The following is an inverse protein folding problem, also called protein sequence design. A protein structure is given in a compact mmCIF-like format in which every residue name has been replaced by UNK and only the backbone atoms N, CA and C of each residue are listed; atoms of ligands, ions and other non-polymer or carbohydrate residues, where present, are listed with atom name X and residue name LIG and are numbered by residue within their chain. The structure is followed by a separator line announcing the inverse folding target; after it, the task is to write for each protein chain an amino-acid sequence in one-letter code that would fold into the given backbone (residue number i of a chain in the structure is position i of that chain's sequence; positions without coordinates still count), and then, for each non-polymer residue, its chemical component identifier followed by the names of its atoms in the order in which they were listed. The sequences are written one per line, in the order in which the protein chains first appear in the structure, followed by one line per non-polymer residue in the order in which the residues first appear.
data_IF_754712176075
#
_entry.id   IF_754712176075
#
_cell.length_a   1.000
_cell.length_b   1.000
_cell.length_c   1.000
_cell.angle_alpha   90.00
_cell.angle_beta   90.00
_cell.angle_gamma   90.00
#
_symmetry.space_group_name_H-M   'P 1'
#
loop_
_entity.id
_entity.type
_entity.pdbx_description
1 polymer ?
#
# COMPACT_ATOMS: atom_id res chain seq x y z
N UNK A 1 1.83 -4.60 15.74
CA UNK A 1 0.20 -4.82 15.68
C UNK A 1 -0.13 -3.64 14.89
N UNK A 2 -1.75 -4.18 14.54
CA UNK A 2 -2.43 -3.01 13.65
C UNK A 2 -3.52 -2.09 14.93
N UNK A 3 -3.31 -0.89 14.59
CA UNK A 3 -4.27 0.04 15.72
C UNK A 3 -5.07 -0.67 15.84
N UNK A 4 -6.05 -1.19 14.85
CA UNK A 4 -7.45 -1.73 15.14
C UNK A 4 -7.55 -2.51 15.70
N UNK A 5 -6.12 -3.64 16.35
CA UNK A 5 -6.13 -4.53 16.97
C UNK A 5 -5.73 -4.53 18.03
N UNK A 6 -4.88 -2.81 18.71
CA UNK A 6 -4.57 -2.93 19.42
C UNK A 6 -5.66 -2.21 20.72
N UNK A 7 -6.65 -1.37 19.57
CA UNK A 7 -7.75 -0.75 20.41
C UNK A 7 -8.77 -2.18 20.85
N UNK A 8 -9.33 -3.01 20.45
CA UNK A 8 -9.85 -4.31 20.76
C UNK A 8 -9.02 -5.18 21.32
N UNK A 9 -7.33 -5.07 21.57
CA UNK A 9 -6.63 -5.96 22.81
C UNK A 9 -7.52 -5.66 24.20
N UNK A 10 -7.25 -6.74 24.92
CA UNK A 10 -7.38 -6.52 26.62
C UNK A 10 -6.61 -5.43 26.80
N UNK A 11 -6.65 -5.78 28.27
CA UNK A 11 -5.77 -4.48 28.99
C UNK A 11 -4.39 -4.74 29.19
N UNK A 12 -4.22 -5.87 29.57
CA UNK A 12 -2.47 -6.07 29.57
C UNK A 12 -1.93 -5.93 28.20
N UNK A 13 -2.25 -5.68 27.44
CA UNK A 13 -1.30 -5.33 25.56
C UNK A 13 -1.69 -3.69 26.07
N UNK A 14 -2.11 -2.98 26.93
CA UNK A 14 -2.34 -1.36 26.73
C UNK A 14 -0.71 -0.69 27.36
N UNK A 15 -0.56 -1.46 28.18
CA UNK A 15 0.73 -1.16 29.55
C UNK A 15 1.93 -1.43 29.15
N UNK A 16 2.87 -0.27 28.91
CA UNK A 16 4.45 -0.79 27.71
C UNK A 16 5.07 0.75 28.62
N UNK A 17 6.33 0.37 28.57
CA UNK A 17 7.35 1.37 29.03
C UNK A 17 7.28 2.75 27.82
N UNK A 18 7.54 2.02 26.48
CA UNK A 18 7.12 2.62 25.33
C UNK A 18 6.51 2.14 24.32
N UNK A 19 5.49 3.10 23.56
CA UNK A 19 4.73 3.33 22.44
C UNK A 19 5.01 4.02 21.57
N UNK A 20 5.28 2.61 20.49
CA UNK A 20 5.51 3.17 19.27
C UNK A 20 4.38 3.16 18.09
N UNK A 21 4.30 3.90 17.32
CA UNK A 21 3.26 4.25 16.79
C UNK A 21 3.77 4.59 14.98
N UNK A 22 3.68 3.94 14.47
CA UNK A 22 4.57 4.44 12.82
C UNK A 22 3.25 4.25 12.07
N UNK A 23 3.52 5.04 10.73
CA UNK A 23 2.28 5.80 9.65
C UNK A 23 1.33 6.51 10.28
N UNK A 24 1.70 7.39 11.08
CA UNK A 24 0.70 8.19 12.25
C UNK A 24 0.05 9.47 11.28
N UNK A 25 0.33 9.44 9.98
CA UNK A 25 0.01 10.20 8.48
C UNK A 25 -1.77 9.54 8.71
N UNK A 26 -1.50 8.48 8.52
CA UNK A 26 -2.60 7.36 7.92
C UNK A 26 -3.88 7.06 9.21
N UNK A 27 -3.69 7.37 10.37
CA UNK A 27 -4.11 7.04 12.38
C UNK A 27 -5.27 8.12 12.25
N UNK A 28 -6.54 8.07 12.28
CA UNK A 28 -7.61 8.85 11.93
C UNK A 28 -7.55 9.46 13.78
N UNK A 29 -7.84 10.72 13.63
CA UNK A 29 -8.27 11.37 14.65
C UNK A 29 -9.16 10.71 16.15
N UNK A 30 -10.10 10.12 15.95
CA UNK A 30 -10.50 9.01 16.76
C UNK A 30 -10.06 7.93 17.39
N UNK A 31 -8.96 7.47 16.30
CA UNK A 31 -8.65 6.46 16.72
C UNK A 31 -7.34 6.41 17.57
N UNK A 32 -6.49 7.73 17.23
CA UNK A 32 -5.30 8.37 17.89
C UNK A 32 -6.16 8.68 19.03
N UNK A 33 -7.39 9.13 19.19
CA UNK A 33 -7.69 9.45 20.77
C UNK A 33 -8.49 8.29 21.35
N UNK A 34 -8.67 7.09 20.89
CA UNK A 34 -9.17 5.95 21.63
C UNK A 34 -7.43 5.24 22.19
N UNK A 35 -6.60 5.27 21.50
CA UNK A 35 -5.31 4.62 21.89
C UNK A 35 -4.91 5.79 22.86
N UNK A 36 -4.55 6.97 22.84
CA UNK A 36 -4.54 7.88 23.99
C UNK A 36 -5.26 7.90 25.69
N UNK A 37 -6.54 7.25 25.32
CA UNK A 37 -7.35 6.97 26.29
C UNK A 37 -7.09 5.63 27.09
N UNK A 38 -6.81 4.95 26.00
CA UNK A 38 -6.83 3.08 26.48
C UNK A 38 -5.19 2.56 27.37
N UNK A 39 -4.49 3.10 26.86
CA UNK A 39 -2.87 3.18 26.66
C UNK A 39 -2.13 3.92 27.57
N UNK A 40 -1.12 3.12 29.07
CA UNK A 40 -0.58 3.13 29.80
C UNK A 40 0.62 3.07 29.32
N UNK A 41 1.39 4.53 29.15
CA UNK A 41 2.80 4.67 28.78
C UNK A 41 3.79 5.52 29.03
N UNK A 42 4.99 5.10 29.55
CA UNK A 42 6.60 6.34 29.89
C UNK A 42 6.80 7.02 28.88
N UNK A 43 6.57 6.71 27.62
CA UNK A 43 7.33 7.68 26.03
C UNK A 43 6.44 6.95 25.19
N UNK A 44 5.94 8.34 24.45
CA UNK A 44 5.26 7.84 23.65
C UNK A 44 6.33 7.96 21.84
N UNK A 45 6.43 7.32 21.20
CA UNK A 45 6.97 7.57 20.13
C UNK A 45 6.00 7.86 18.92
N UNK A 46 5.82 8.91 17.84
CA UNK A 46 5.18 8.80 16.77
C UNK A 46 6.44 9.05 15.33
N UNK A 47 5.89 8.04 14.77
CA UNK A 47 6.25 8.27 13.17
C UNK A 47 5.29 8.41 12.05
N UNK A 48 5.66 9.09 11.26
CA UNK A 48 5.16 9.09 9.82
C UNK A 48 5.58 10.20 9.06
N UNK A 49 4.77 10.58 7.83
CA UNK A 49 5.24 11.48 6.66
C UNK A 49 4.01 12.29 6.63
N UNK A 50 4.04 13.56 6.64
CA UNK A 50 3.01 14.37 6.80
C UNK A 50 2.58 14.68 5.10
N UNK A 51 3.51 14.70 3.99
CA UNK A 51 3.40 14.49 2.90
C UNK A 51 2.55 13.33 2.01
N UNK A 52 2.84 12.25 2.43
CA UNK A 52 1.76 10.83 2.45
C UNK A 52 0.29 11.27 2.43
N UNK A 53 -0.28 10.20 2.36
CA UNK A 53 -1.79 10.22 2.21
C UNK A 53 -2.17 10.16 3.86
N UNK A 54 -3.03 11.12 3.59
CA UNK A 54 -3.49 11.32 5.17
C UNK A 54 -4.93 9.98 5.22
N UNK A 55 -4.99 9.86 6.85
CA UNK A 55 -6.01 8.77 6.67
C UNK A 55 -7.35 9.21 5.79
N UNK A 56 -8.04 8.11 5.51
CA UNK A 56 -9.18 8.03 4.63
C UNK A 56 -10.48 8.86 5.60
N UNK A 57 -10.50 8.70 7.18
CA UNK A 57 -11.49 9.21 7.86
C UNK A 57 -10.51 10.69 8.54
N UNK A 58 -11.44 11.51 8.94
CA UNK A 58 -10.17 12.82 9.38
C UNK A 58 -9.21 12.55 10.75
N UNK A 59 -8.36 13.13 10.35
CA UNK A 59 -6.99 12.36 10.50
C UNK A 59 -5.67 13.53 10.53
N UNK A 60 -6.13 14.67 10.94
CA UNK A 60 -4.92 15.53 10.83
C UNK A 60 -4.21 15.90 12.26
N UNK A 61 -4.33 15.15 12.95
CA UNK A 61 -3.90 15.50 14.14
C UNK A 61 -1.97 15.33 13.76
N UNK A 62 -1.48 14.29 13.32
CA UNK A 62 -0.14 14.19 13.49
C UNK A 62 0.82 15.48 12.44
N UNK A 63 0.06 16.16 11.27
CA UNK A 63 0.60 16.96 10.76
C UNK A 63 0.53 18.54 11.92
N UNK A 64 -0.54 18.46 12.87
CA UNK A 64 -0.49 19.68 14.05
C UNK A 64 0.35 19.06 14.92
N UNK A 65 0.62 17.60 15.84
CA UNK A 65 1.30 17.64 17.15
C UNK A 65 2.11 18.43 16.98
N UNK A 66 3.35 18.40 15.89
CA UNK A 66 4.48 19.15 16.33
C UNK A 66 4.66 20.59 16.71
N UNK A 67 2.71 20.98 16.56
CA UNK A 67 3.01 22.51 17.26
C UNK A 67 3.08 22.77 18.58
N UNK A 68 2.82 21.33 19.15
CA UNK A 68 2.36 21.12 20.64
C UNK A 68 3.09 20.71 21.58
N UNK A 69 4.36 20.20 21.02
CA UNK A 69 5.39 19.69 21.78
C UNK A 69 6.62 20.36 21.30
N UNK A 70 8.17 19.98 22.47
CA UNK A 70 9.10 21.20 22.42
C UNK A 70 9.92 20.49 21.15
N UNK A 71 10.53 21.24 20.79
CA UNK A 71 11.10 21.08 19.08
C UNK A 71 12.35 20.27 19.38
N UNK A 72 13.05 20.03 20.56
CA UNK A 72 13.65 19.30 20.67
C UNK A 72 13.17 17.64 20.58
N UNK A 73 11.66 17.74 20.93
CA UNK A 73 11.47 15.89 20.40
C UNK A 73 10.67 15.67 19.17
N UNK A 74 11.43 16.46 18.57
CA UNK A 74 10.81 16.70 17.14
C UNK A 74 12.06 16.73 16.09
N UNK A 75 12.38 15.14 15.35
CA UNK A 75 13.17 14.68 14.46
C UNK A 75 12.75 14.59 13.03
N UNK A 76 13.22 15.26 12.45
CA UNK A 76 13.36 14.85 10.50
C UNK A 76 14.16 14.00 10.59
N UNK A 77 13.91 12.55 9.56
CA UNK A 77 14.89 11.58 9.15
C UNK A 77 14.80 12.86 7.64
N UNK A 78 16.26 13.11 7.18
CA UNK A 78 16.41 13.60 5.76
C UNK A 78 16.43 12.71 4.74
N UNK A 79 17.99 11.74 5.01
CA UNK A 79 18.32 10.93 3.87
C UNK A 79 17.32 9.71 3.32
N UNK A 80 16.85 9.51 2.66
CA UNK A 80 15.75 8.48 2.02
C UNK A 80 16.82 7.24 1.65
N UNK A 81 16.85 6.17 1.91
CA UNK A 81 17.00 4.72 1.80
C UNK A 81 16.39 4.19 0.80
N UNK A 82 15.46 4.18 0.20
CA UNK A 82 14.54 3.71 -0.64
C UNK A 82 15.11 3.33 -1.96
N UNK A 83 15.98 4.70 -2.83
CA UNK A 83 16.18 4.51 -3.73
C UNK A 83 18.06 4.98 -4.01
N UNK A 84 18.67 4.46 -4.71
CA UNK A 84 19.90 5.32 -4.97
C UNK A 84 19.79 5.74 -6.63
N UNK A 85 18.61 5.78 -7.09
CA UNK A 85 18.42 7.03 -8.61
C UNK A 85 18.36 8.38 -7.84
N UNK A 86 19.46 8.45 -7.82
CA UNK A 86 19.49 10.47 -7.86
C UNK A 86 18.48 11.16 -8.33
N UNK A 87 17.93 11.06 -9.61
CA UNK A 87 16.87 11.68 -10.23
C UNK A 87 15.85 11.76 -9.82
N UNK A 88 15.42 10.47 -8.70
CA UNK A 88 13.82 10.19 -8.89
C UNK A 88 13.89 10.87 -7.25
N UNK A 89 15.05 10.68 -6.59
CA UNK A 89 15.17 11.53 -5.31
C UNK A 89 15.43 12.97 -5.49
N UNK A 90 15.47 13.52 -6.36
CA UNK A 90 15.44 14.85 -6.60
C UNK A 90 14.14 15.70 -6.87
N UNK A 91 13.52 14.53 -7.59
CA UNK A 91 12.02 14.47 -7.71
C UNK A 91 11.19 14.56 -6.95
N UNK A 92 11.01 13.54 -5.58
CA UNK A 92 10.88 13.31 -4.40
C UNK A 92 10.53 14.94 -4.00
N UNK A 93 12.21 15.32 -3.93
CA UNK A 93 12.32 16.73 -2.96
C UNK A 93 11.29 18.13 -3.95
N UNK A 94 11.62 17.84 -5.17
CA UNK A 94 10.52 18.80 -5.59
C UNK A 94 9.43 19.31 -5.07
N UNK A 95 8.81 17.82 -5.76
CA UNK A 95 7.36 17.66 -5.17
C UNK A 95 7.20 17.93 -4.09
N UNK A 96 8.19 17.57 -3.38
CA UNK A 96 7.68 17.68 -1.59
C UNK A 96 7.84 19.12 -1.50
N UNK A 97 8.57 19.92 -1.78
CA UNK A 97 8.88 21.31 -1.83
C UNK A 97 7.36 22.55 -2.91
N UNK A 98 6.80 21.50 -4.11
CA UNK A 98 6.24 21.84 -4.89
C UNK A 98 7.11 23.49 -5.83
N UNK A 99 8.40 22.72 -5.66
CA UNK A 99 9.35 23.80 -6.58
C UNK A 99 9.06 23.99 -8.03
N UNK A 100 9.50 25.55 -8.37
CA UNK A 100 8.50 25.59 -9.85
C UNK A 100 9.49 25.23 -11.28
N UNK A 101 10.26 24.35 -10.89
CA UNK A 101 10.89 23.23 -12.04
C UNK A 101 10.44 21.68 -11.84
N UNK A 102 9.31 21.11 -11.14
CA UNK A 102 8.98 19.77 -11.14
C UNK A 102 8.72 19.59 -13.07
N UNK A 103 7.82 20.09 -13.81
CA UNK A 103 7.81 19.92 -14.79
C UNK A 103 9.13 20.19 -16.17
N UNK A 104 9.70 20.52 -15.56
CA UNK A 104 11.26 20.52 -16.27
C UNK A 104 11.70 19.28 -16.12
N UNK A 105 12.15 18.59 -14.59
CA UNK A 105 12.47 17.84 -14.21
C UNK A 105 11.56 16.54 -14.54
N UNK A 106 10.88 16.02 -14.74
CA UNK A 106 9.76 15.22 -15.16
C UNK A 106 10.50 14.81 -16.47
N UNK A 107 10.42 16.17 -17.42
CA UNK A 107 10.65 16.22 -18.72
C UNK A 107 11.60 15.61 -19.41
N UNK A 108 12.83 16.45 -18.61
CA UNK A 108 14.07 16.14 -18.54
C UNK A 108 14.42 14.48 -18.32
N UNK A 109 13.91 13.57 -17.55
CA UNK A 109 14.52 12.45 -16.97
C UNK A 109 13.23 11.48 -18.06
N UNK A 110 12.79 12.05 -18.62
CA UNK A 110 11.51 11.13 -19.04
C UNK A 110 11.06 10.08 -18.51
N UNK A 111 10.26 11.13 -17.51
CA UNK A 111 9.23 10.25 -16.46
C UNK A 111 7.70 10.43 -17.18
N UNK A 112 7.46 11.67 -17.74
CA UNK A 112 5.84 11.58 -18.14
C UNK A 112 5.70 10.81 -19.52
N UNK A 113 4.89 10.17 -20.02
CA UNK A 113 4.05 9.73 -21.07
C UNK A 113 2.72 9.90 -21.27
N UNK A 114 2.48 9.57 -22.46
CA UNK A 114 1.09 9.66 -22.99
C UNK A 114 0.34 8.33 -22.75
N UNK A 115 -0.79 8.04 -22.63
CA UNK A 115 -1.71 7.23 -22.74
C UNK A 115 -1.45 6.32 -23.80
N UNK A 116 -0.77 5.22 -23.35
CA UNK A 116 -0.73 4.33 -25.22
C UNK A 116 -0.52 2.56 -24.47
N UNK A 117 0.43 2.17 -25.29
CA UNK A 117 0.03 0.62 -25.42
C UNK A 117 1.71 0.73 -24.14
N UNK A 118 2.23 1.35 -24.00
CA UNK A 118 3.67 0.45 -23.20
C UNK A 118 3.16 0.77 -22.01
N UNK A 119 1.79 1.27 -21.19
CA UNK A 119 1.32 0.84 -19.87
C UNK A 119 1.37 -0.02 -19.70
N UNK A 120 1.35 -1.35 -20.96
CA UNK A 120 1.27 -2.87 -20.79
C UNK A 120 2.47 -3.66 -20.72
N UNK A 121 3.43 -2.85 -21.41
CA UNK A 121 4.98 -3.69 -21.24
C UNK A 121 5.49 -3.81 -20.01
N UNK A 122 5.86 -4.40 -19.74
CA UNK A 122 6.43 -5.21 -18.36
C UNK A 122 8.04 -5.06 -18.46
N UNK A 123 8.46 -4.24 -17.59
CA UNK A 123 10.10 -3.60 -17.62
C UNK A 123 11.08 -4.08 -16.55
N UNK A 124 10.49 -4.65 -15.56
CA UNK A 124 11.23 -5.05 -14.45
C UNK A 124 10.10 -6.17 -13.69
N UNK A 125 10.78 -7.07 -13.17
CA UNK A 125 10.18 -8.17 -12.13
C UNK A 125 9.65 -7.70 -10.99
N UNK A 126 10.25 -6.52 -10.22
CA UNK A 126 8.95 -5.87 -9.21
C UNK A 126 8.56 -4.83 -9.94
N UNK A 127 7.49 -4.65 -10.36
CA UNK A 127 6.75 -3.95 -11.37
C UNK A 127 5.22 -4.01 -11.15
N UNK A 128 4.89 -2.14 -10.82
CA UNK A 128 3.15 -1.66 -10.02
C UNK A 128 2.74 -0.66 -11.40
N UNK A 129 1.52 -0.94 -11.77
CA UNK A 129 0.71 0.27 -12.38
C UNK A 129 -0.18 0.51 -11.13
N UNK A 130 -0.27 2.12 -10.70
CA UNK A 130 -0.68 2.79 -9.87
C UNK A 130 -2.05 3.62 -9.86
N UNK A 131 -2.85 3.48 -9.80
CA UNK A 131 -3.92 4.45 -10.71
C UNK A 131 -5.19 4.44 -9.26
N UNK A 132 -6.04 5.72 -9.52
CA UNK A 132 -7.22 5.20 -8.36
C UNK A 132 -8.57 5.48 -8.68
N UNK A 133 -9.08 4.41 -9.83
CA UNK A 133 -10.06 4.52 -10.60
C UNK A 133 -9.66 3.26 -10.42
N UNK A 134 -11.40 1.97 -10.28
CA UNK A 134 -11.55 0.94 -10.11
C UNK A 134 -11.86 0.50 -11.89
N UNK A 135 -13.04 1.28 -12.56
CA UNK A 135 -13.89 1.00 -13.65
C UNK A 135 -12.83 1.61 -14.54
N UNK A 136 -13.21 1.74 -15.90
CA UNK A 136 -13.07 2.42 -17.20
C UNK A 136 -11.80 1.69 -17.63
N UNK A 137 -11.45 2.34 -18.97
CA UNK A 137 -10.45 1.38 -20.09
C UNK A 137 -9.14 1.85 -18.68
N UNK A 138 -8.86 2.69 -18.41
CA UNK A 138 -7.20 2.49 -17.60
C UNK A 138 -7.57 2.18 -15.76
N UNK A 139 -8.55 1.80 -15.87
CA UNK A 139 -9.67 1.51 -14.29
C UNK A 139 -8.62 0.33 -14.16
N UNK A 140 -8.53 0.36 -12.66
CA UNK A 140 -7.59 -1.40 -12.14
C UNK A 140 -8.01 -2.45 -12.50
N UNK A 141 -9.29 -2.52 -12.31
CA UNK A 141 -10.00 -4.09 -13.20
C UNK A 141 -9.78 -4.27 -14.34
N UNK A 142 -9.75 -3.55 -15.11
CA UNK A 142 -9.71 -3.82 -16.40
C UNK A 142 -7.79 -3.91 -16.90
N UNK A 143 -6.75 -3.32 -16.01
CA UNK A 143 -5.55 -3.54 -16.25
C UNK A 143 -5.12 -4.73 -16.15
N UNK A 144 -5.59 -4.96 -14.50
CA UNK A 144 -5.65 -6.55 -13.96
C UNK A 144 -5.93 -7.52 -15.24
N UNK A 145 -7.36 -7.33 -15.63
CA UNK A 145 -8.05 -8.43 -16.35
C UNK A 145 -6.82 -8.35 -17.82
N UNK A 146 -6.02 -7.24 -18.55
CA UNK A 146 -5.89 -7.09 -19.36
C UNK A 146 -4.69 -7.91 -19.58
N UNK A 147 -3.83 -7.52 -18.40
CA UNK A 147 -2.42 -7.93 -18.28
C UNK A 147 -2.39 -9.59 -17.70
N UNK A 148 -3.36 -9.81 -17.08
CA UNK A 148 -3.89 -11.46 -16.67
C UNK A 148 -3.43 -12.08 -17.81
N UNK A 149 -4.69 -11.63 -19.01
CA UNK A 149 -4.93 -12.48 -20.08
C UNK A 149 -3.61 -12.50 -21.23
N UNK A 150 -2.99 -11.58 -20.72
CA UNK A 150 -1.30 -12.07 -21.32
C UNK A 150 -0.11 -13.02 -20.64
N UNK A 151 -0.84 -13.26 -19.51
CA UNK A 151 -0.20 -13.98 -19.29
C UNK A 151 -0.57 -15.74 -19.25
N UNK A 152 0.50 -16.23 -20.07
CA UNK A 152 0.43 -17.81 -20.72
C UNK A 152 -0.20 -18.68 -20.13
N UNK A 153 -0.10 -18.85 -18.71
CA UNK A 153 -0.65 -20.01 -18.05
C UNK A 153 -1.92 -20.25 -17.92
N UNK A 154 -1.83 -21.05 -18.05
CA UNK A 154 -3.87 -21.95 -17.39
C UNK A 154 -4.21 -21.24 -16.98
N UNK A 155 -5.98 -20.72 -17.57
CA UNK A 155 -6.38 -19.71 -16.33
C UNK A 155 -7.49 -21.20 -15.38
N UNK A 156 -7.50 -21.04 -14.06
CA UNK A 156 -8.09 -21.89 -12.95
C UNK A 156 -9.08 -20.88 -12.37
N UNK A 157 -9.96 -21.13 -13.05
CA UNK A 157 -11.98 -20.48 -12.39
C UNK A 157 -12.18 -21.02 -10.89
N UNK A 158 -11.90 -19.80 -10.04
CA UNK A 158 -12.75 -20.56 -8.69
C UNK A 158 -14.02 -19.19 -8.52
N UNK A 159 -15.13 -19.73 -7.85
CA UNK A 159 -16.15 -18.63 -8.26
C UNK A 159 -16.16 -17.55 -9.25
N UNK A 160 -16.18 -16.37 -8.88
CA UNK A 160 -15.87 -15.10 -10.43
C UNK A 160 -14.98 -15.26 -10.58
N UNK A 161 -13.88 -15.35 -9.65
CA UNK A 161 -12.02 -14.85 -9.98
C UNK A 161 -11.47 -16.00 -11.04
N UNK A 162 -10.42 -15.38 -11.84
CA UNK A 162 -9.40 -15.95 -12.12
C UNK A 162 -8.17 -16.19 -11.42
N UNK A 163 -7.58 -17.24 -12.12
CA UNK A 163 -6.03 -17.18 -10.98
C UNK A 163 -4.93 -17.84 -12.37
N UNK A 164 -3.98 -17.90 -12.34
CA UNK A 164 -3.19 -18.14 -13.04
C UNK A 164 -1.32 -18.11 -12.16
N UNK A 165 -0.46 -19.42 -12.60
CA UNK A 165 0.46 -19.07 -12.24
C UNK A 165 0.89 -18.12 -12.66
N UNK A 166 2.22 -17.22 -12.20
CA UNK A 166 2.84 -16.31 -12.49
C UNK A 166 1.54 -14.77 -11.79
N UNK A 167 0.70 -15.04 -11.66
CA UNK A 167 -0.13 -13.44 -11.24
C UNK A 167 0.58 -13.22 -10.01
N UNK A 168 1.05 -12.19 -10.14
CA UNK A 168 1.45 -10.92 -9.11
C UNK A 168 0.03 -10.93 -7.58
N UNK A 169 0.50 -10.85 -6.86
CA UNK A 169 -0.94 -11.02 -5.50
C UNK A 169 -0.23 -9.43 -4.20
N UNK A 170 -1.55 -8.86 -4.02
CA UNK A 170 -1.50 -8.22 -2.52
C UNK A 170 -2.36 -9.07 -1.59
N UNK A 171 -2.00 -9.44 -0.31
CA UNK A 171 -2.69 -10.00 0.32
C UNK A 171 -3.98 -8.90 1.06
N UNK A 172 -5.02 -9.43 1.23
CA UNK A 172 -5.79 -8.43 1.96
C UNK A 172 -6.92 -9.24 2.96
N UNK A 173 -6.62 -10.20 3.46
CA UNK A 173 -7.01 -10.88 4.51
C UNK A 173 -6.26 -11.04 5.43
N UNK A 174 -5.84 -10.61 6.34
CA UNK A 174 -4.26 -10.87 7.36
C UNK A 174 -5.35 -11.52 8.57
N UNK A 175 -5.82 -11.34 8.79
CA UNK A 175 -6.51 -12.34 10.38
C UNK A 175 -5.98 -13.90 10.03
N UNK A 176 -6.43 -14.88 8.92
CA UNK A 176 -6.11 -15.54 8.76
C UNK A 176 -4.44 -16.29 9.39
N UNK A 177 -3.96 -15.29 9.09
CA UNK A 177 -2.36 -15.88 8.84
C UNK A 177 -1.28 -14.91 9.49
N UNK A 178 -2.50 -14.12 10.39
CA UNK A 178 -1.57 -12.95 11.53
C UNK A 178 -1.03 -13.64 12.50
N UNK A 179 0.32 -13.49 13.02
CA UNK A 179 0.90 -11.88 12.73
C UNK A 179 2.00 -11.98 11.45
N UNK A 180 2.58 -13.52 11.05
CA UNK A 180 3.14 -13.63 10.16
C UNK A 180 2.95 -12.86 8.63
N UNK A 181 2.00 -13.19 8.18
CA UNK A 181 0.92 -12.40 6.32
C UNK A 181 0.45 -11.42 7.37
N UNK A 182 0.54 -10.10 6.50
CA UNK A 182 -0.46 -8.96 7.01
C UNK A 182 -1.04 -8.37 5.72
N UNK A 183 -1.98 -7.55 5.46
CA UNK A 183 -2.31 -6.68 4.56
C UNK A 183 -1.34 -6.16 3.94
N UNK A 184 -1.75 -5.93 2.62
CA UNK A 184 -0.59 -5.39 1.52
C UNK A 184 0.58 -6.38 1.13
N UNK A 185 1.19 -6.73 2.16
CA UNK A 185 1.99 -8.43 1.24
C UNK A 185 2.20 -8.63 0.35
N UNK A 186 3.34 -8.44 -0.48
CA UNK A 186 3.50 -8.73 -2.15
C UNK A 186 3.30 -10.49 -1.79
N UNK A 187 3.35 -10.85 -2.99
CA UNK A 187 3.25 -12.39 -3.40
C UNK A 187 2.94 -12.64 -4.80
N UNK A 188 3.54 -13.85 -5.41
CA UNK A 188 3.44 -14.62 -6.62
C UNK A 188 2.48 -16.05 -6.31
N UNK A 189 1.79 -16.15 -7.28
CA UNK A 189 1.54 -17.69 -7.31
C UNK A 189 2.51 -18.63 -8.00
N UNK A 190 2.78 -19.38 -7.08
CA UNK A 190 3.86 -20.35 -7.97
C UNK A 190 3.13 -21.67 -8.07
N UNK A 191 2.41 -22.49 -7.86
CA UNK A 191 1.29 -23.44 -8.12
C UNK A 191 -0.17 -23.09 -7.36
N UNK A 192 -1.48 -23.96 -8.46
CA UNK A 192 -2.38 -24.14 -8.32
C UNK A 192 -2.79 -25.32 -8.61
N UNK A 193 -3.50 -26.25 -7.34
CA UNK A 193 -4.03 -27.08 -7.75
C UNK A 193 -5.93 -27.32 -7.26
N UNK A 194 -6.52 -27.80 -7.75
CA UNK A 194 -8.00 -27.51 -7.86
C UNK A 194 -9.15 -28.92 -7.51
N UNK A 195 -9.24 -29.00 -6.91
CA UNK A 195 -10.74 -29.91 -6.94
C UNK A 195 -12.02 -29.01 -7.25
N UNK A 196 -13.44 -30.34 -6.77
CA UNK A 196 -14.51 -29.67 -7.03
C UNK A 196 -14.96 -28.36 -5.71
N UNK A 197 -14.19 -29.00 -4.46
CA UNK A 197 -14.46 -28.45 -3.54
C UNK A 197 -13.40 -26.97 -3.06
N UNK A 198 -12.61 -27.52 -3.67
CA UNK A 198 -11.02 -26.89 -2.79
C UNK A 198 -9.98 -26.65 -3.53
N UNK A 199 -9.95 -25.23 -3.52
CA UNK A 199 -8.75 -24.39 -4.26
C UNK A 199 -7.27 -25.21 -3.33
N UNK A 200 -6.27 -24.86 -3.58
CA UNK A 200 -5.08 -24.97 -2.87
C UNK A 200 -3.94 -23.71 -3.71
N UNK A 201 -3.58 -22.96 -2.97
CA UNK A 201 -2.27 -22.16 -4.21
C UNK A 201 -1.20 -22.02 -2.83
N UNK A 202 -0.03 -22.24 -3.77
CA UNK A 202 1.51 -22.09 -3.35
C UNK A 202 2.00 -20.85 -3.77
N UNK A 203 2.19 -19.82 -2.76
CA UNK A 203 2.48 -18.28 -2.78
C UNK A 203 3.70 -18.08 -2.40
N UNK A 204 4.77 -17.79 -3.38
CA UNK A 204 5.94 -17.01 -3.08
C UNK A 204 5.70 -15.77 -2.38
N UNK A 205 6.25 -15.41 -0.74
CA UNK A 205 5.86 -14.15 -0.24
C UNK A 205 6.42 -13.29 -0.09
N UNK A 206 6.79 -12.22 -0.97
CA UNK A 206 8.21 -11.35 -0.72
C UNK A 206 8.00 -10.49 0.87
N UNK A 207 9.18 -10.43 1.18
CA UNK A 207 9.50 -9.82 2.30
C UNK A 207 9.17 -10.34 3.92
N UNK A 208 8.24 -11.29 3.31
CA UNK A 208 8.52 -12.23 4.81
C UNK A 208 9.54 -13.40 5.25
N UNK A 209 9.35 -13.02 6.65
CA UNK A 209 10.68 -13.83 7.58
C UNK A 209 9.33 -14.86 8.09
N UNK A 210 9.69 -15.90 7.89
CA UNK A 210 8.63 -17.45 8.40
C UNK A 210 9.87 -18.44 8.68
N UNK A 211 9.73 -18.51 9.93
CA UNK A 211 10.74 -19.55 10.60
C UNK A 211 9.90 -20.91 10.76
N UNK A 212 10.32 -22.18 10.73
CA UNK A 212 10.01 -24.00 10.20
C UNK A 212 8.88 -23.54 11.96
N UNK A 213 9.36 -23.39 13.10
CA UNK A 213 8.69 -23.41 14.34
C UNK A 213 7.94 -22.75 14.46
N UNK A 214 7.49 -21.57 13.46
CA UNK A 214 6.01 -20.64 13.54
C UNK A 214 5.29 -20.92 12.88
N UNK A 215 5.54 -21.94 11.97
CA UNK A 215 4.27 -22.33 11.34
C UNK A 215 3.00 -23.16 11.60
N UNK A 216 3.45 -24.62 12.64
CA UNK A 216 2.54 -25.04 12.99
C UNK A 216 1.06 -24.29 13.90
N UNK A 217 1.59 -23.28 14.11
CA UNK A 217 0.19 -22.42 14.95
C UNK A 217 -0.79 -21.56 13.96
N UNK A 218 -0.70 -21.90 12.27
CA UNK A 218 -0.62 -20.98 11.18
C UNK A 218 -1.77 -21.96 10.48
N UNK A 219 -2.66 -21.18 9.55
CA UNK A 219 -3.47 -21.95 8.90
C UNK A 219 -2.88 -21.91 7.32
N UNK A 220 -1.52 -22.13 7.42
CA UNK A 220 -0.44 -22.42 6.34
C UNK A 220 0.41 -23.58 6.24
N UNK A 221 0.97 -24.16 5.52
CA UNK A 221 2.46 -24.75 5.00
C UNK A 221 3.23 -24.14 4.59
N UNK A 222 4.59 -24.12 4.93
CA UNK A 222 5.91 -23.87 4.83
C UNK A 222 6.12 -25.09 3.65
N UNK A 223 6.38 -24.53 2.35
CA UNK A 223 6.46 -25.95 1.16
C UNK A 223 8.20 -26.06 1.11
N UNK A 224 8.75 -24.33 0.95
CA UNK A 224 9.78 -24.23 0.55
C UNK A 224 10.90 -22.98 0.84
N UNK A 225 11.79 -23.01 0.39
CA UNK A 225 12.04 -21.11 0.03
C UNK A 225 12.51 -21.20 -1.28
N UNK A 226 12.29 -19.87 -1.74
CA UNK A 226 12.28 -20.00 -3.24
C UNK A 226 14.21 -19.84 -3.71
N UNK A 227 14.36 -19.69 -4.67
CA UNK A 227 15.71 -19.32 -5.29
C UNK A 227 16.08 -17.70 -5.23
N UNK A 228 15.19 -17.35 -4.59
CA UNK A 228 15.37 -15.51 -4.77
C UNK A 228 15.55 -15.31 -3.00
N UNK A 229 15.42 -16.32 -1.85
CA UNK A 229 14.84 -16.51 -0.87
C UNK A 229 13.79 -16.32 -0.17
N UNK A 230 13.12 -16.15 -0.67
CA UNK A 230 11.50 -15.58 0.07
C UNK A 230 10.86 -17.24 0.00
N UNK A 231 10.05 -16.95 1.14
CA UNK A 231 8.95 -18.02 1.87
C UNK A 231 8.05 -18.54 0.54
N UNK A 232 8.16 -19.57 0.21
CA UNK A 232 6.89 -20.38 -0.31
C UNK A 232 5.71 -20.88 0.67
N UNK A 233 4.67 -20.64 0.79
CA UNK A 233 3.54 -20.94 1.82
C UNK A 233 2.43 -21.65 0.45
N UNK A 234 1.83 -22.17 1.22
CA UNK A 234 0.63 -23.12 1.13
C UNK A 234 -0.55 -23.16 2.43
N UNK A 235 -1.57 -22.49 1.37
CA UNK A 235 -2.57 -23.00 2.32
C UNK A 235 -3.95 -23.26 0.92
N UNK A 236 -5.19 -23.77 1.38
CA UNK A 236 -6.50 -24.17 0.72
C UNK A 236 -7.14 -23.09 0.92
N UNK A 237 -8.32 -23.11 0.34
CA UNK A 237 -9.44 -21.80 0.13
C UNK A 237 -10.89 -23.14 -0.12
N UNK A 238 -11.74 -23.64 1.11
CA UNK A 238 -12.57 -23.95 0.74
C UNK A 238 -14.20 -23.37 -0.34
N UNK A 239 -14.63 -24.03 -0.97
CA UNK A 239 -15.62 -24.01 -1.37
C UNK A 239 -16.94 -23.51 -0.60
N UNK A 240 -17.51 -22.36 -0.67
CA UNK A 240 -18.45 -21.83 0.41
C UNK A 240 -19.95 -23.14 -0.17
N UNK A 241 -20.34 -23.53 1.05
CA UNK A 241 -21.46 -24.59 0.97
C UNK A 241 -22.51 -23.63 1.26
N UNK A 242 -23.71 -23.63 0.67
CA UNK A 242 -25.01 -22.76 1.16
C UNK A 242 -25.47 -23.81 2.07
N UNK A 243 -25.28 -23.91 3.47
CA UNK A 243 -25.92 -24.18 4.93
C UNK A 243 -25.94 -22.71 5.36
N UNK A 244 -27.53 -22.84 5.98
CA UNK A 244 -27.88 -22.02 7.12
C UNK A 244 -27.15 -22.00 8.50
N UNK A 245 -25.51 -22.12 8.50
CA UNK A 245 -24.96 -21.99 9.96
C UNK A 245 -24.24 -20.68 9.22
N UNK A 246 -24.18 -19.55 9.93
CA UNK A 246 -23.53 -18.37 10.53
C UNK A 246 -22.05 -18.16 10.58
N UNK A 247 -21.55 -19.21 10.63
CA UNK A 247 -20.38 -19.49 10.61
C UNK A 247 -18.91 -19.37 8.87
N UNK A 248 -19.33 -17.88 8.83
CA UNK A 248 -18.14 -17.69 7.70
C UNK A 248 -16.65 -18.01 7.96
N UNK A 249 -16.39 -19.43 8.09
CA UNK A 249 -15.01 -19.42 7.82
C UNK A 249 -14.44 -18.48 7.56
N UNK A 250 -13.07 -18.45 7.66
CA UNK A 250 -11.83 -17.22 7.27
C UNK A 250 -11.20 -18.19 6.55
N UNK A 251 -11.71 -19.76 6.21
CA UNK A 251 -11.14 -20.53 4.57
C UNK A 251 -11.75 -20.86 3.81
N UNK A 252 -13.59 -19.57 3.25
CA UNK A 252 -13.71 -19.72 2.69
C UNK A 252 -13.41 -18.56 1.33
N UNK A 253 -12.79 -17.69 1.90
CA UNK A 253 -12.62 -16.41 0.99
C UNK A 253 -10.83 -16.88 0.62
N UNK A 254 -10.42 -16.43 -0.49
CA UNK A 254 -9.03 -16.35 -0.69
C UNK A 254 -8.77 -14.84 -0.14
N UNK A 255 -7.35 -15.24 0.61
CA UNK A 255 -7.05 -13.98 1.16
C UNK A 255 -6.05 -12.81 0.67
N UNK A 256 -6.38 -12.75 -0.95
CA UNK A 256 -5.24 -12.15 -1.59
C UNK A 256 -6.35 -11.38 -3.19
N UNK A 257 -5.58 -10.82 -3.66
CA UNK A 257 -6.26 -10.30 -4.46
C UNK A 257 -5.35 -10.15 -5.81
N UNK A 258 -5.41 -10.76 -7.05
CA UNK A 258 -4.70 -10.09 -8.27
C UNK A 258 -3.93 -8.82 -8.30
N UNK A 259 -2.64 -8.03 -8.66
CA UNK A 259 -2.20 -7.41 -8.07
C UNK A 259 -1.21 -6.78 -9.23
N UNK A 260 -1.30 -6.87 -10.71
CA UNK A 260 -0.74 -5.94 -11.47
C UNK A 260 -0.63 -4.54 -11.68
N UNK A 261 -2.22 -4.32 -10.99
CA UNK A 261 -2.37 -2.60 -11.02
C UNK A 261 -3.08 -3.01 -9.61
N UNK A 262 -2.61 -1.35 -8.92
CA UNK A 262 -3.26 -1.46 -7.17
C UNK A 262 -3.93 0.00 -7.37
N UNK A 263 -4.53 0.87 -6.06
CA UNK A 263 -5.20 2.52 -5.84
C UNK A 263 -3.91 2.10 -5.25
N UNK A 264 -3.41 3.92 -5.51
CA UNK A 264 -2.35 4.53 -4.75
C UNK A 264 -2.36 3.95 -3.47
N UNK A 265 -3.87 4.18 -2.66
CA UNK A 265 -3.67 3.84 -1.31
C UNK A 265 -3.75 2.68 -1.24
N UNK A 266 -4.11 1.47 -1.81
CA UNK A 266 -3.49 0.29 -1.26
C UNK A 266 -1.87 0.16 -1.40
N UNK A 267 -1.04 0.44 -2.31
CA UNK A 267 0.27 0.79 -2.41
C UNK A 267 1.00 1.83 -0.78
N UNK A 268 0.32 2.31 -0.51
CA UNK A 268 0.79 2.84 0.58
C UNK A 268 1.77 1.42 0.99
N UNK A 269 3.36 1.99 2.02
CA UNK A 269 3.92 1.50 2.55
C UNK A 269 4.85 0.41 1.83
N UNK A 270 4.33 0.10 0.70
CA UNK A 270 4.89 -0.69 -0.38
C UNK A 270 6.12 0.32 -1.44
N UNK A 271 6.88 -0.64 -1.52
CA UNK A 271 7.62 0.00 -2.88
C UNK A 271 8.27 -1.18 -3.81
N UNK A 272 8.41 -1.05 -5.16
CA UNK A 272 8.89 -1.37 -6.56
C UNK A 272 9.81 -0.57 -7.18
N UNK A 273 10.28 -1.63 -7.62
CA UNK A 273 12.00 -1.25 -8.74
C UNK A 273 11.13 -0.16 -9.94
N UNK A 274 10.34 -0.88 -10.51
CA UNK A 274 9.48 0.44 -11.56
C UNK A 274 7.74 0.47 -10.88
N UNK A 275 7.77 1.72 -11.37
CA UNK A 275 6.16 2.04 -11.07
C UNK A 275 5.34 2.80 -12.45
N UNK A 276 4.70 2.16 -12.98
CA UNK A 276 3.48 3.39 -13.47
C UNK A 276 2.45 3.88 -12.72
N UNK A 277 2.76 5.04 -13.52
CA UNK A 277 1.30 6.04 -12.85
C UNK A 277 0.44 6.44 -14.07
N UNK A 278 -0.97 5.85 -13.27
CA UNK A 278 -2.31 6.29 -15.09
C UNK A 278 -2.71 7.06 -14.17
N UNK A 279 -2.69 8.52 -14.82
CA UNK A 279 -3.80 9.87 -14.67
C UNK A 279 -4.26 9.83 -15.41
N UNK A 280 -6.05 9.89 -15.72
CA UNK A 280 -6.93 9.99 -16.57
C UNK A 280 -7.44 11.52 -15.97
N UNK A 281 -8.23 12.19 -17.09
CA UNK A 281 -8.34 13.39 -16.88
C UNK A 281 -10.35 13.44 -16.29
N UNK A 282 -10.60 12.08 -15.87
CA UNK A 282 -11.45 11.72 -15.16
C UNK A 282 -10.95 12.01 -13.55
N UNK A 283 -10.04 11.62 -13.40
CA UNK A 283 -9.61 11.34 -12.11
C UNK A 283 -8.50 12.74 -11.54
N UNK A 284 -8.34 13.56 -12.27
CA UNK A 284 -7.17 14.65 -12.65
C UNK A 284 -7.35 15.19 -11.02
N UNK A 285 -8.54 15.51 -10.47
CA UNK A 285 -9.29 16.52 -9.36
C UNK A 285 -8.76 15.86 -8.48
N UNK A 286 -9.15 14.99 -8.07
CA UNK A 286 -8.72 13.56 -7.22
C UNK A 286 -6.72 13.47 -6.82
N UNK A 287 -6.61 14.23 -7.82
CA UNK A 287 -4.65 13.64 -7.82
C UNK A 287 -4.31 15.25 -6.92
N UNK A 288 -4.62 15.19 -5.22
CA UNK A 288 -3.67 15.81 -4.54
C UNK A 288 -2.08 15.88 -4.62
N UNK A 289 -1.49 16.49 -3.47
CA UNK A 289 0.07 16.86 -3.43
C UNK A 289 -0.02 15.51 -3.02
N UNK A 290 -0.37 15.40 -1.41
CA UNK A 290 -0.44 14.17 -1.11
C UNK A 290 -0.11 12.68 -1.81
N UNK A 291 -1.71 12.75 -2.41
CA UNK A 291 -1.27 11.32 -3.36
C UNK A 291 -0.38 10.93 -4.51
N UNK A 292 -0.20 12.53 -5.14
CA UNK A 292 1.10 12.51 -5.95
C UNK A 292 2.49 11.93 -5.74
N UNK A 293 2.82 12.63 -4.47
CA UNK A 293 3.97 12.17 -3.51
C UNK A 293 4.23 10.89 -3.17
N UNK A 294 3.00 10.45 -2.46
CA UNK A 294 2.52 9.16 -2.16
C UNK A 294 2.97 8.06 -3.76
N UNK A 295 2.56 8.18 -4.73
CA UNK A 295 2.50 7.49 -5.76
C UNK A 295 3.94 7.27 -6.64
N UNK A 296 4.93 8.70 -6.52
CA UNK A 296 5.93 8.62 -7.23
C UNK A 296 6.98 8.13 -6.32
N UNK A 297 6.66 8.32 -4.89
CA UNK A 297 7.47 7.66 -3.56
C UNK A 297 8.02 6.23 -3.87
N UNK A 298 6.70 5.89 -4.59
CA UNK A 298 6.41 3.87 -4.25
C UNK A 298 8.03 3.35 -5.29
N UNK A 299 8.63 4.14 -6.08
CA UNK A 299 9.81 3.75 -7.42
C UNK A 299 10.86 3.66 -6.88
N UNK A 300 11.46 2.30 -6.63
CA UNK A 300 12.85 2.57 -6.46
C UNK A 300 13.93 2.85 -7.70
N UNK A 301 14.00 2.55 -8.78
CA UNK A 301 14.59 2.50 -9.42
C UNK A 301 13.94 3.14 -10.74
N UNK A 302 12.76 3.22 -10.78
CA UNK A 302 12.47 3.45 -12.42
C UNK A 302 10.52 4.28 -12.09
N UNK A 303 10.56 5.17 -13.04
CA UNK A 303 9.09 5.83 -12.72
C UNK A 303 8.73 5.97 -14.14
N UNK A 304 6.99 6.30 -14.31
CA UNK A 304 6.75 6.63 -15.32
C UNK A 304 5.45 7.09 -15.32
N UNK A 305 5.03 8.09 -15.91
CA UNK A 305 3.65 8.85 -15.12
C UNK A 305 2.78 8.72 -16.77
N UNK A 306 2.19 8.15 -16.85
CA UNK A 306 0.78 8.48 -17.91
C UNK A 306 -0.28 9.32 -17.80
N UNK A 307 0.12 10.36 -18.52
CA UNK A 307 -0.97 11.31 -18.89
C UNK A 307 -1.48 12.15 -19.78
N UNK A 308 -2.42 13.22 -20.23
CA UNK A 308 -2.22 14.01 -21.21
C UNK A 308 -1.57 15.10 -21.08
N UNK A 309 -0.93 16.05 -21.74
CA UNK A 309 -0.36 17.07 -21.67
C UNK A 309 -1.25 18.11 -20.85
N UNK A 310 -2.47 18.24 -21.34
CA UNK A 310 -3.33 18.96 -20.23
C UNK A 310 -3.82 18.52 -18.74
N UNK A 311 -4.21 17.46 -18.63
CA UNK A 311 -3.73 16.50 -17.32
C UNK A 311 -2.18 16.76 -16.50
N UNK A 312 -0.99 16.64 -16.98
CA UNK A 312 -0.22 17.18 -16.78
C UNK A 312 0.01 18.75 -16.11
N UNK A 313 -0.05 19.33 -16.77
CA UNK A 313 -0.12 21.54 -16.62
C UNK A 313 -0.96 20.82 -15.59
N UNK A 314 -2.78 20.61 -15.30
CA UNK A 314 -3.35 21.03 -14.51
C UNK A 314 -2.75 20.26 -13.07
N UNK A 315 -2.28 19.27 -12.84
CA UNK A 315 -1.64 18.62 -11.84
C UNK A 315 -0.63 19.32 -11.15
N UNK A 316 0.33 19.41 -12.06
CA UNK A 316 1.59 19.91 -11.66
C UNK A 316 1.45 21.67 -11.12
N UNK A 317 0.75 22.43 -11.83
CA UNK A 317 0.48 23.83 -11.54
C UNK A 317 -0.93 23.73 -10.38
N UNK A 318 -1.59 23.01 -10.41
CA UNK A 318 -2.53 22.72 -8.91
C UNK A 318 -1.91 22.09 -8.13
N UNK A 319 -0.92 21.72 -7.61
CA UNK A 319 -0.67 20.96 -6.44
C UNK A 319 -0.30 22.59 -5.49
N UNK A 320 -1.02 22.22 -4.48
CA UNK A 320 -1.34 22.70 -3.17
C UNK A 320 -0.91 21.90 -1.76
N UNK A 321 0.38 22.73 -0.83
CA UNK A 321 0.08 21.94 0.15
C UNK A 321 -0.96 22.40 1.06
N UNK A 322 -1.27 21.46 1.65
CA UNK A 322 -2.33 21.68 3.33
C UNK A 322 -1.88 22.22 4.35
N UNK A 323 -2.18 23.62 4.84
CA UNK A 323 -1.47 23.65 5.84
C UNK A 323 -2.78 23.58 7.14
N UNK A 324 -2.18 22.82 8.28
CA UNK A 324 -3.17 22.85 9.57
C UNK A 324 -2.83 24.20 10.41
N UNK A 325 -2.39 25.38 9.50
CA UNK A 325 -2.21 26.85 10.66
C UNK A 325 -3.83 27.18 11.52
N UNK A 326 -4.93 27.20 10.78
CA UNK A 326 -5.97 27.38 11.17
C UNK A 326 -6.10 26.25 12.63
N UNK A 327 -6.60 25.14 11.52
CA UNK A 327 -6.40 24.46 13.40
C UNK A 327 -5.62 24.08 14.52
N UNK A 328 -4.51 24.68 13.63
CA UNK A 328 -3.47 24.78 15.03
C UNK A 328 -3.86 25.91 15.85
N UNK A 329 -3.90 27.20 15.15
CA UNK A 329 -4.26 28.20 15.71
C UNK A 329 -5.94 28.12 16.88
N UNK A 330 -6.43 27.57 16.07
CA UNK A 330 -7.85 27.04 17.29
C UNK A 330 -7.76 25.91 18.47
N UNK A 331 -6.91 25.64 18.46
CA UNK A 331 -6.21 24.71 19.54
C UNK A 331 -5.67 25.33 20.46
N UNK A 332 -4.48 26.22 20.18
CA UNK A 332 -4.12 26.97 20.98
C UNK A 332 -4.85 28.19 21.63
N UNK A 333 -5.61 28.31 21.18
CA UNK A 333 -6.58 29.36 21.32
C UNK A 333 -7.88 28.70 22.57
N UNK A 334 -7.83 26.83 22.64
CA UNK A 334 -8.37 26.53 23.15
C UNK A 334 -7.66 26.12 24.54
N UNK A 335 -6.35 26.17 24.58
CA UNK A 335 -5.65 25.88 25.51
C UNK A 335 -4.77 26.85 26.39
#
# INVERSE_FOLDING_TARGET
MTITKFISSGNKDKVCDVLFIDECSTVSNKDMLKVLNDAEFRLLVLVGDIFQIESITFGNWFGAAKAFVPQSAVFELEQPYRSKNKNLLTLWQKVRNIDNDILEHITRNNYSATLNESIFEKTEKDEIILCLNYDGLYGINNINRFLQSCNPHEPIQWGIQTYKVGDPVLFNESNRFAPIIYNNMKGQIIAIDKTEDVIRFDIEVMDAIINELDVEEYDFDLVEVSSNGYPIIRFTVNRLKSTDDDNDSSDTIVPFQIAYAVSIHKAQRLEYDSVKIIITNEIEELITHNIFYTAITRAKERLKIYWTPETEHKILTGLIRKFNNKDIALLKAKL
#
